data_IF_474321450884
#
_entry.id   IF_474321450884
#
_cell.length_a   1.000
_cell.length_b   1.000
_cell.length_c   1.000
_cell.angle_alpha   90.00
_cell.angle_beta   90.00
_cell.angle_gamma   90.00
#
_symmetry.space_group_name_H-M   'P 1'
#
loop_
_entity.id
_entity.type
_entity.pdbx_description
1 polymer ?
2 polymer ?
3 water ?
#
# COMPACT_ATOMS: atom_id res chain seq x y z
N UNK A 1 17.19 -1.12 -13.04
CA UNK A 1 15.85 -1.26 -13.69
C UNK A 1 14.83 -0.32 -13.09
N UNK A 2 13.53 -0.48 -13.44
CA UNK A 2 12.42 0.36 -12.94
C UNK A 2 12.25 0.28 -11.42
N UNK A 3 11.74 1.36 -10.82
CA UNK A 3 11.50 1.41 -9.37
C UNK A 3 10.25 2.25 -9.08
N UNK A 4 9.62 2.04 -7.94
CA UNK A 4 8.43 2.82 -7.64
C UNK A 4 8.25 3.10 -6.15
N UNK A 5 7.53 4.17 -5.86
CA UNK A 5 7.23 4.55 -4.49
C UNK A 5 5.78 5.04 -4.52
N UNK A 6 4.99 4.55 -3.56
CA UNK A 6 3.58 4.90 -3.43
C UNK A 6 3.23 5.18 -1.98
N UNK A 7 2.32 6.13 -1.76
CA UNK A 7 1.84 6.46 -0.43
C UNK A 7 0.32 6.42 -0.53
N UNK A 8 -0.31 5.76 0.43
CA UNK A 8 -1.78 5.67 0.46
C UNK A 8 -2.26 6.28 1.75
N UNK A 9 -3.15 7.27 1.65
CA UNK A 9 -3.65 7.93 2.83
C UNK A 9 -5.18 7.84 2.77
N UNK A 10 -5.78 7.44 3.88
CA UNK A 10 -7.23 7.31 3.97
C UNK A 10 -7.72 7.90 5.29
N UNK A 11 -8.83 8.62 5.21
CA UNK A 11 -9.44 9.23 6.38
C UNK A 11 -10.91 8.81 6.34
N UNK A 12 -11.37 8.20 7.42
CA UNK A 12 -12.75 7.72 7.50
C UNK A 12 -13.48 8.37 8.67
N UNK A 13 -14.53 9.13 8.39
CA UNK A 13 -15.30 9.79 9.43
C UNK A 13 -16.07 8.72 10.20
N UNK A 14 -16.48 9.03 11.42
CA UNK A 14 -17.20 8.04 12.20
C UNK A 14 -18.52 8.59 12.71
N UNK A 15 -19.52 7.72 12.80
CA UNK A 15 -20.81 8.15 13.33
C UNK A 15 -20.56 8.36 14.80
N UNK A 16 -21.20 9.36 15.39
CA UNK A 16 -21.00 9.62 16.80
C UNK A 16 -19.87 10.61 17.04
N UNK A 17 -19.26 10.52 18.22
CA UNK A 17 -18.19 11.42 18.61
C UNK A 17 -16.83 10.81 18.26
N UNK A 18 -15.88 11.67 17.94
CA UNK A 18 -14.56 11.19 17.59
C UNK A 18 -14.12 11.68 16.24
N UNK A 19 -12.85 12.05 16.15
CA UNK A 19 -12.28 12.54 14.91
C UNK A 19 -12.16 11.37 13.92
N UNK A 20 -11.93 11.68 12.63
CA UNK A 20 -11.80 10.65 11.62
C UNK A 20 -10.59 9.72 11.86
N UNK A 21 -10.69 8.48 11.42
CA UNK A 21 -9.62 7.49 11.57
C UNK A 21 -8.71 7.72 10.36
N UNK A 22 -7.49 8.21 10.60
CA UNK A 22 -6.55 8.46 9.50
C UNK A 22 -5.40 7.46 9.46
N UNK A 23 -5.03 7.03 8.26
CA UNK A 23 -3.93 6.09 8.12
C UNK A 23 -3.08 6.45 6.91
N UNK A 24 -1.78 6.28 7.06
CA UNK A 24 -0.86 6.55 5.97
C UNK A 24 0.14 5.42 5.89
N UNK A 25 0.30 4.87 4.69
CA UNK A 25 1.25 3.79 4.47
C UNK A 25 2.00 4.02 3.17
N UNK A 26 3.31 3.83 3.22
CA UNK A 26 4.13 4.01 2.03
C UNK A 26 4.70 2.70 1.58
N UNK A 27 4.97 2.61 0.28
CA UNK A 27 5.53 1.42 -0.33
C UNK A 27 6.66 1.80 -1.27
N UNK A 28 7.71 0.99 -1.28
CA UNK A 28 8.85 1.16 -2.18
C UNK A 28 8.84 -0.09 -3.05
N UNK A 29 8.69 0.10 -4.36
CA UNK A 29 8.63 -0.96 -5.35
C UNK A 29 7.36 -1.82 -5.22
N UNK A 30 6.98 -2.09 -3.98
CA UNK A 30 5.79 -2.86 -3.60
C UNK A 30 6.02 -3.49 -2.22
N UNK A 31 6.84 -2.83 -1.42
CA UNK A 31 7.13 -3.31 -0.08
C UNK A 31 6.85 -2.19 0.91
N UNK A 32 5.95 -2.43 1.86
CA UNK A 32 5.62 -1.43 2.86
C UNK A 32 6.88 -1.10 3.63
N UNK A 33 7.15 0.17 3.84
CA UNK A 33 8.35 0.56 4.58
C UNK A 33 8.05 1.59 5.67
N UNK A 34 6.90 2.24 5.59
CA UNK A 34 6.52 3.24 6.59
C UNK A 34 5.02 3.23 6.81
N UNK A 35 4.60 3.60 8.01
CA UNK A 35 3.17 3.61 8.32
C UNK A 35 2.82 4.56 9.47
N UNK A 36 1.68 5.22 9.35
CA UNK A 36 1.17 6.12 10.39
C UNK A 36 -0.29 5.74 10.63
N UNK A 37 -0.70 5.74 11.90
CA UNK A 37 -2.05 5.38 12.29
C UNK A 37 -2.54 6.30 13.42
N UNK A 38 -3.62 7.03 13.16
CA UNK A 38 -4.18 7.97 14.14
C UNK A 38 -4.77 7.30 15.37
N UNK A 39 -5.30 6.10 15.20
CA UNK A 39 -5.90 5.42 16.33
C UNK A 39 -4.87 4.56 17.07
N UNK A 40 -3.59 4.88 16.89
CA UNK A 40 -2.53 4.15 17.57
C UNK A 40 -2.37 4.67 19.00
N UNK A 41 -1.77 3.84 19.85
CA UNK A 41 -1.53 4.21 21.24
C UNK A 41 -0.62 5.43 21.22
N UNK A 42 0.31 5.44 20.27
CA UNK A 42 1.25 6.54 20.09
C UNK A 42 1.30 6.87 18.61
N UNK A 43 0.38 7.73 18.14
CA UNK A 43 0.31 8.13 16.73
C UNK A 43 1.59 8.77 16.22
N UNK A 44 2.28 8.06 15.33
CA UNK A 44 3.50 8.57 14.75
C UNK A 44 3.99 7.69 13.60
N UNK A 45 4.87 8.25 12.77
CA UNK A 45 5.43 7.50 11.67
C UNK A 45 6.46 6.53 12.23
N UNK A 46 6.48 5.31 11.70
CA UNK A 46 7.44 4.32 12.15
C UNK A 46 7.88 3.42 11.01
N UNK A 47 9.16 2.99 11.03
CA UNK A 47 9.70 2.11 10.00
C UNK A 47 9.02 0.76 10.08
N UNK A 48 8.83 0.10 8.94
CA UNK A 48 8.20 -1.21 8.90
C UNK A 48 9.21 -2.27 8.53
N UNK A 49 10.41 -1.83 8.20
CA UNK A 49 11.49 -2.73 7.80
C UNK A 49 12.84 -2.23 8.30
N UNK A 50 13.74 -3.17 8.63
CA UNK A 50 15.10 -2.89 9.13
C UNK A 50 15.90 -1.81 8.41
N UNK A 51 15.88 -1.77 7.09
CA UNK A 51 16.64 -0.75 6.38
C UNK A 51 16.07 0.66 6.52
N UNK A 52 15.02 0.81 7.34
CA UNK A 52 14.43 2.13 7.56
C UNK A 52 14.76 2.65 8.97
N UNK A 53 15.41 1.81 9.78
CA UNK A 53 15.78 2.21 11.13
C UNK A 53 17.06 3.05 11.10
N UNK A 54 17.64 3.19 9.92
CA UNK A 54 18.87 3.96 9.74
C UNK A 54 18.60 5.45 9.48
N UNK A 55 17.39 5.88 9.77
CA UNK A 55 17.03 7.29 9.58
C UNK A 55 17.11 8.02 10.91
N UNK A 56 17.71 9.20 10.90
CA UNK A 56 17.86 9.98 12.12
C UNK A 56 16.54 10.21 12.85
N UNK A 57 16.61 10.50 14.15
CA UNK A 57 15.43 10.76 14.99
C UNK A 57 14.62 11.96 14.50
N UNK A 58 15.32 12.97 13.99
CA UNK A 58 14.67 14.18 13.50
C UNK A 58 13.86 13.87 12.24
N UNK A 59 14.31 12.85 11.50
CA UNK A 59 13.62 12.44 10.28
C UNK A 59 12.18 12.02 10.60
N UNK A 60 12.04 11.14 11.57
CA UNK A 60 10.73 10.64 11.98
C UNK A 60 9.87 11.66 12.70
N UNK A 61 10.50 12.69 13.26
CA UNK A 61 9.73 13.70 13.97
C UNK A 61 9.04 14.65 13.02
N UNK A 62 9.80 15.29 12.13
CA UNK A 62 9.22 16.22 11.19
C UNK A 62 8.27 15.53 10.21
N UNK A 63 8.56 14.27 9.93
CA UNK A 63 7.71 13.51 9.02
C UNK A 63 6.39 13.19 9.72
N UNK A 64 6.45 12.96 11.03
CA UNK A 64 5.25 12.70 11.82
C UNK A 64 4.43 13.98 11.89
N UNK A 65 5.12 15.13 11.78
CA UNK A 65 4.46 16.44 11.80
C UNK A 65 3.59 16.58 10.56
N UNK A 66 4.10 16.08 9.43
CA UNK A 66 3.35 16.14 8.19
C UNK A 66 2.08 15.35 8.40
N UNK A 67 2.19 14.19 9.04
CA UNK A 67 1.05 13.34 9.34
C UNK A 67 -0.06 14.17 9.96
N UNK A 68 0.25 14.78 11.10
CA UNK A 68 -0.71 15.62 11.81
C UNK A 68 -1.28 16.67 10.86
N UNK A 69 -0.39 17.23 10.04
CA UNK A 69 -0.81 18.22 9.07
C UNK A 69 -1.78 17.62 8.08
N UNK A 70 -1.42 16.46 7.54
CA UNK A 70 -2.27 15.77 6.58
C UNK A 70 -3.60 15.36 7.20
N UNK A 71 -3.55 14.94 8.45
CA UNK A 71 -4.73 14.51 9.17
C UNK A 71 -5.74 15.66 9.23
N UNK A 72 -5.28 16.86 9.58
CA UNK A 72 -6.18 18.00 9.65
C UNK A 72 -6.73 18.34 8.28
N UNK A 73 -5.91 18.14 7.26
CA UNK A 73 -6.33 18.42 5.89
C UNK A 73 -7.50 17.51 5.54
N UNK A 74 -7.39 16.24 5.91
CA UNK A 74 -8.45 15.28 5.62
C UNK A 74 -9.70 15.58 6.44
N UNK A 75 -9.51 16.15 7.63
CA UNK A 75 -10.66 16.50 8.46
C UNK A 75 -11.47 17.61 7.79
N UNK A 76 -10.79 18.69 7.41
CA UNK A 76 -11.46 19.80 6.78
C UNK A 76 -12.07 19.42 5.42
N UNK A 77 -11.36 18.63 4.63
CA UNK A 77 -11.93 18.31 3.34
C UNK A 77 -13.01 17.24 3.33
N UNK A 78 -13.11 16.47 4.41
CA UNK A 78 -14.18 15.50 4.49
C UNK A 78 -15.46 16.34 4.63
N UNK A 79 -15.41 17.40 5.44
CA UNK A 79 -16.58 18.27 5.63
C UNK A 79 -16.97 18.96 4.33
N UNK A 80 -15.98 19.42 3.57
CA UNK A 80 -16.26 20.10 2.31
C UNK A 80 -17.02 19.16 1.36
N UNK A 81 -16.62 17.90 1.32
CA UNK A 81 -17.32 16.96 0.44
C UNK A 81 -18.72 16.65 0.91
N UNK A 82 -18.98 16.73 2.21
CA UNK A 82 -20.33 16.47 2.69
C UNK A 82 -21.26 17.52 2.08
N UNK A 83 -20.76 18.75 1.95
CA UNK A 83 -21.54 19.82 1.36
C UNK A 83 -21.66 19.73 -0.15
N UNK A 84 -20.59 19.31 -0.82
CA UNK A 84 -20.63 19.18 -2.30
C UNK A 84 -21.65 18.14 -2.73
N UNK A 85 -21.74 17.03 -1.99
CA UNK A 85 -22.67 15.95 -2.32
C UNK A 85 -23.99 16.05 -1.57
N UNK A 86 -24.11 17.08 -0.74
CA UNK A 86 -25.33 17.30 0.06
C UNK A 86 -25.70 16.04 0.85
N UNK A 87 -24.76 15.57 1.66
CA UNK A 87 -24.97 14.38 2.47
C UNK A 87 -25.36 14.71 3.90
N UNK A 88 -26.18 13.84 4.49
CA UNK A 88 -26.65 14.01 5.86
C UNK A 88 -25.47 14.00 6.82
N UNK A 89 -25.55 14.84 7.85
CA UNK A 89 -24.50 14.93 8.85
C UNK A 89 -24.36 13.63 9.65
N UNK A 90 -25.28 12.69 9.43
CA UNK A 90 -25.21 11.43 10.16
C UNK A 90 -24.80 10.27 9.27
N UNK A 91 -23.49 10.03 9.15
CA UNK A 91 -22.99 8.94 8.32
C UNK A 91 -21.48 8.81 8.27
N UNK A 92 -20.99 7.68 7.78
CA UNK A 92 -19.55 7.45 7.68
C UNK A 92 -19.09 7.59 6.23
N UNK A 93 -17.97 8.25 6.02
CA UNK A 93 -17.46 8.47 4.68
C UNK A 93 -15.95 8.37 4.68
N UNK A 94 -15.38 8.02 3.53
CA UNK A 94 -13.95 7.87 3.45
C UNK A 94 -13.35 8.68 2.29
N UNK A 95 -12.41 9.54 2.62
CA UNK A 95 -11.70 10.34 1.63
C UNK A 95 -10.33 9.70 1.54
N UNK A 96 -9.94 9.33 0.32
CA UNK A 96 -8.65 8.69 0.12
C UNK A 96 -7.75 9.47 -0.81
N UNK A 97 -6.45 9.21 -0.69
CA UNK A 97 -5.45 9.84 -1.52
C UNK A 97 -4.32 8.88 -1.78
N UNK A 98 -3.85 8.89 -3.03
CA UNK A 98 -2.71 8.07 -3.40
C UNK A 98 -1.80 8.95 -4.23
N UNK A 99 -0.51 8.88 -3.94
CA UNK A 99 0.45 9.67 -4.70
C UNK A 99 1.76 8.91 -4.76
N UNK A 100 2.52 9.17 -5.81
CA UNK A 100 3.80 8.51 -5.95
C UNK A 100 4.47 8.73 -7.29
N UNK A 101 5.57 8.03 -7.47
CA UNK A 101 6.34 8.14 -8.69
C UNK A 101 6.89 6.78 -9.08
N UNK A 102 7.00 6.57 -10.38
CA UNK A 102 7.60 5.37 -10.95
C UNK A 102 8.81 6.02 -11.62
N UNK A 103 9.96 5.38 -11.50
CA UNK A 103 11.19 5.89 -12.09
C UNK A 103 11.70 4.82 -13.05
N UNK A 104 12.14 5.23 -14.24
CA UNK A 104 12.65 4.29 -15.21
C UNK A 104 14.09 3.92 -14.92
N UNK A 105 14.72 3.19 -15.84
CA UNK A 105 16.12 2.77 -15.67
C UNK A 105 17.10 3.94 -15.72
N UNK A 106 16.78 4.96 -16.52
CA UNK A 106 17.63 6.13 -16.66
C UNK A 106 17.63 7.01 -15.41
N UNK A 107 16.80 6.65 -14.43
CA UNK A 107 16.74 7.43 -13.20
C UNK A 107 15.73 8.56 -13.20
N UNK A 108 15.10 8.81 -14.34
CA UNK A 108 14.12 9.88 -14.48
C UNK A 108 12.68 9.40 -14.27
N UNK A 109 11.81 10.35 -13.91
CA UNK A 109 10.40 10.05 -13.66
C UNK A 109 9.76 9.43 -14.89
N UNK A 110 9.07 8.30 -14.70
CA UNK A 110 8.39 7.60 -15.80
C UNK A 110 6.89 7.89 -15.78
N UNK A 111 6.33 7.99 -14.57
CA UNK A 111 4.90 8.25 -14.39
C UNK A 111 4.63 8.77 -12.98
N UNK A 112 3.82 9.83 -12.90
CA UNK A 112 3.49 10.41 -11.61
C UNK A 112 2.04 10.21 -11.25
N UNK A 113 1.75 10.10 -9.96
CA UNK A 113 0.39 9.89 -9.50
C UNK A 113 0.01 10.90 -8.42
N UNK A 114 -1.23 11.37 -8.48
CA UNK A 114 -1.77 12.30 -7.50
C UNK A 114 -3.27 12.21 -7.68
N UNK A 115 -3.89 11.26 -7.00
CA UNK A 115 -5.33 11.04 -7.15
C UNK A 115 -6.10 10.85 -5.84
N UNK A 116 -7.35 11.29 -5.85
CA UNK A 116 -8.20 11.22 -4.68
C UNK A 116 -9.49 10.45 -4.95
N UNK A 117 -9.98 9.76 -3.92
CA UNK A 117 -11.20 8.98 -4.03
C UNK A 117 -12.09 9.29 -2.85
N UNK A 118 -13.40 9.27 -3.05
CA UNK A 118 -14.36 9.55 -2.00
C UNK A 118 -15.41 8.44 -1.97
N UNK A 119 -15.55 7.78 -0.82
CA UNK A 119 -16.50 6.68 -0.67
C UNK A 119 -16.32 5.61 -1.74
N UNK A 120 -15.07 5.31 -2.06
CA UNK A 120 -14.75 4.30 -3.05
C UNK A 120 -14.91 4.70 -4.50
N UNK A 121 -15.19 5.98 -4.74
CA UNK A 121 -15.38 6.48 -6.11
C UNK A 121 -14.28 7.47 -6.43
N UNK A 122 -13.79 7.44 -7.67
CA UNK A 122 -12.76 8.39 -8.07
C UNK A 122 -13.39 9.78 -7.96
N UNK A 123 -12.59 10.74 -7.53
CA UNK A 123 -13.03 12.13 -7.37
C UNK A 123 -12.20 12.99 -8.33
N UNK A 124 -10.89 13.06 -8.12
CA UNK A 124 -10.03 13.83 -9.01
C UNK A 124 -8.64 13.22 -9.11
N UNK A 125 -8.09 13.15 -10.33
CA UNK A 125 -6.76 12.56 -10.52
C UNK A 125 -5.91 13.30 -11.53
N UNK A 126 -4.61 13.37 -11.27
CA UNK A 126 -3.68 14.04 -12.18
C UNK A 126 -3.42 13.11 -13.34
N UNK A 127 -3.70 13.56 -14.55
CA UNK A 127 -3.49 12.75 -15.74
C UNK A 127 -1.99 12.47 -15.90
N UNK A 128 -1.66 11.45 -16.69
CA UNK A 128 -0.26 11.09 -16.93
C UNK A 128 0.59 12.23 -17.45
N UNK A 129 -0.03 13.19 -18.13
CA UNK A 129 0.71 14.32 -18.68
C UNK A 129 1.15 15.27 -17.56
N UNK A 130 0.67 15.02 -16.36
CA UNK A 130 1.01 15.86 -15.21
C UNK A 130 0.68 17.31 -15.48
N UNK A 131 -0.33 17.56 -16.31
CA UNK A 131 -0.73 18.93 -16.63
C UNK A 131 -2.21 19.17 -16.40
N UNK A 132 -3.03 18.15 -16.66
CA UNK A 132 -4.47 18.28 -16.52
C UNK A 132 -5.05 17.32 -15.51
N UNK A 133 -6.30 17.57 -15.10
CA UNK A 133 -6.97 16.74 -14.11
C UNK A 133 -8.20 16.04 -14.65
N UNK A 134 -8.42 14.81 -14.23
CA UNK A 134 -9.62 14.08 -14.63
C UNK A 134 -10.61 14.25 -13.47
N UNK A 135 -11.77 14.85 -13.74
CA UNK A 135 -12.80 15.07 -12.73
C UNK A 135 -13.95 14.10 -12.94
N UNK A 136 -14.02 13.07 -12.11
CA UNK A 136 -15.07 12.07 -12.22
C UNK A 136 -16.48 12.61 -12.40
N UNK A 137 -16.91 13.49 -11.49
CA UNK A 137 -18.27 14.04 -11.53
C UNK A 137 -18.35 15.57 -11.38
N UNK A 138 -19.58 16.08 -11.33
CA UNK A 138 -19.82 17.52 -11.20
C UNK A 138 -19.22 18.13 -9.95
N UNK A 139 -19.24 17.39 -8.85
CA UNK A 139 -18.68 17.94 -7.61
C UNK A 139 -17.18 18.09 -7.79
N UNK A 140 -16.54 17.11 -8.42
CA UNK A 140 -15.10 17.18 -8.62
C UNK A 140 -14.69 18.35 -9.48
N UNK A 141 -15.57 18.75 -10.40
CA UNK A 141 -15.26 19.86 -11.27
C UNK A 141 -15.12 21.18 -10.51
N UNK A 142 -15.76 21.28 -9.35
CA UNK A 142 -15.63 22.50 -8.56
C UNK A 142 -14.16 22.60 -8.16
N UNK A 143 -13.66 21.49 -7.61
CA UNK A 143 -12.27 21.40 -7.18
C UNK A 143 -11.31 21.61 -8.33
N UNK A 144 -11.52 20.87 -9.42
CA UNK A 144 -10.64 20.99 -10.58
C UNK A 144 -10.56 22.45 -11.07
N UNK A 145 -11.71 23.10 -11.16
CA UNK A 145 -11.80 24.49 -11.59
C UNK A 145 -10.87 25.35 -10.71
N UNK A 146 -11.03 25.25 -9.40
CA UNK A 146 -10.21 26.04 -8.49
C UNK A 146 -8.73 25.63 -8.55
N UNK A 147 -8.46 24.36 -8.82
CA UNK A 147 -7.06 23.90 -8.90
C UNK A 147 -6.37 24.33 -10.19
N UNK A 148 -7.13 24.51 -11.26
CA UNK A 148 -6.56 24.97 -12.53
C UNK A 148 -6.19 26.43 -12.38
N UNK A 149 -7.04 27.19 -11.69
CA UNK A 149 -6.81 28.61 -11.48
C UNK A 149 -5.62 28.86 -10.56
N UNK A 150 -5.37 27.91 -9.65
CA UNK A 150 -4.27 28.05 -8.71
C UNK A 150 -2.99 27.34 -9.18
N UNK A 151 -3.05 26.74 -10.36
CA UNK A 151 -1.88 26.02 -10.88
C UNK A 151 -1.41 24.89 -9.99
N UNK A 152 -2.37 24.14 -9.44
CA UNK A 152 -2.08 23.01 -8.55
C UNK A 152 -1.31 21.87 -9.24
N UNK A 153 -1.54 21.68 -10.52
CA UNK A 153 -0.86 20.62 -11.27
C UNK A 153 0.65 20.83 -11.27
N UNK A 154 1.08 22.07 -11.48
CA UNK A 154 2.50 22.36 -11.50
C UNK A 154 3.09 22.18 -10.11
N UNK A 155 2.34 22.60 -9.10
CA UNK A 155 2.76 22.47 -7.72
C UNK A 155 3.11 21.02 -7.41
N UNK A 156 2.14 20.11 -7.64
CA UNK A 156 2.34 18.69 -7.37
C UNK A 156 3.40 18.07 -8.29
N UNK A 157 3.45 18.53 -9.54
CA UNK A 157 4.42 18.01 -10.49
C UNK A 157 5.84 18.29 -10.02
N UNK A 158 6.04 19.43 -9.34
CA UNK A 158 7.36 19.79 -8.85
C UNK A 158 7.86 18.73 -7.86
N UNK A 159 6.99 18.34 -6.92
CA UNK A 159 7.34 17.31 -5.94
C UNK A 159 7.64 15.98 -6.62
N UNK A 160 6.71 15.51 -7.44
CA UNK A 160 6.88 14.23 -8.13
C UNK A 160 8.16 14.22 -8.95
N UNK A 161 8.42 15.32 -9.66
CA UNK A 161 9.59 15.43 -10.51
C UNK A 161 10.92 15.45 -9.74
N UNK A 162 10.94 16.07 -8.57
CA UNK A 162 12.16 16.16 -7.79
C UNK A 162 12.25 15.31 -6.54
N UNK A 163 11.69 15.81 -5.43
CA UNK A 163 11.73 15.09 -4.16
C UNK A 163 11.34 13.62 -4.23
N UNK A 164 10.21 13.31 -4.88
CA UNK A 164 9.76 11.93 -4.97
C UNK A 164 10.85 11.06 -5.58
N UNK A 165 11.37 11.48 -6.73
CA UNK A 165 12.43 10.73 -7.40
C UNK A 165 13.69 10.66 -6.52
N UNK A 166 14.10 11.80 -5.94
CA UNK A 166 15.31 11.81 -5.11
C UNK A 166 15.24 10.95 -3.85
N UNK A 167 14.10 10.98 -3.17
CA UNK A 167 13.97 10.17 -1.97
C UNK A 167 13.85 8.68 -2.29
N UNK A 168 13.29 8.37 -3.45
CA UNK A 168 13.17 6.97 -3.83
C UNK A 168 14.58 6.45 -4.07
N UNK A 169 15.44 7.31 -4.62
CA UNK A 169 16.83 6.95 -4.89
C UNK A 169 17.56 6.67 -3.59
N UNK A 170 17.32 7.52 -2.59
CA UNK A 170 17.95 7.39 -1.30
C UNK A 170 17.53 6.10 -0.60
N UNK A 171 16.22 5.87 -0.51
CA UNK A 171 15.70 4.67 0.14
C UNK A 171 16.27 3.39 -0.46
N UNK A 172 16.33 3.34 -1.79
CA UNK A 172 16.86 2.17 -2.47
C UNK A 172 18.32 1.93 -2.13
N UNK A 173 19.07 3.00 -1.89
CA UNK A 173 20.49 2.85 -1.55
C UNK A 173 20.64 2.20 -0.18
N UNK A 174 19.85 2.67 0.77
CA UNK A 174 19.88 2.17 2.13
C UNK A 174 19.26 0.78 2.23
N UNK B 1 -9.38 2.68 -17.96
CA UNK B 1 -9.03 1.55 -18.88
C UNK B 1 -8.84 0.23 -18.16
N UNK B 2 -7.60 -0.25 -18.05
CA UNK B 2 -7.30 -1.53 -17.37
C UNK B 2 -7.49 -1.44 -15.86
N UNK B 3 -7.92 -2.54 -15.24
CA UNK B 3 -8.13 -2.55 -13.80
C UNK B 3 -7.09 -3.44 -13.09
N UNK B 4 -6.97 -3.25 -11.78
CA UNK B 4 -6.04 -4.03 -10.99
C UNK B 4 -6.49 -4.11 -9.54
N UNK B 5 -6.01 -5.15 -8.85
CA UNK B 5 -6.34 -5.32 -7.44
C UNK B 5 -5.06 -5.81 -6.75
N UNK B 6 -4.85 -5.34 -5.53
CA UNK B 6 -3.68 -5.67 -4.75
C UNK B 6 -4.07 -5.95 -3.31
N UNK B 7 -3.44 -6.93 -2.70
CA UNK B 7 -3.71 -7.28 -1.33
C UNK B 7 -2.37 -7.51 -0.63
N UNK B 8 -2.14 -6.75 0.44
CA UNK B 8 -0.90 -6.83 1.23
C UNK B 8 -1.18 -7.34 2.64
N UNK B 9 -0.26 -8.16 3.12
CA UNK B 9 -0.31 -8.72 4.47
C UNK B 9 1.10 -8.59 5.05
N UNK B 10 1.21 -8.05 6.25
CA UNK B 10 2.50 -7.90 6.88
C UNK B 10 2.47 -8.36 8.33
N UNK B 11 3.57 -8.93 8.79
CA UNK B 11 3.68 -9.41 10.15
C UNK B 11 5.06 -9.02 10.68
N UNK B 12 5.09 -8.40 11.85
CA UNK B 12 6.35 -7.97 12.47
C UNK B 12 6.52 -8.58 13.86
N UNK B 13 7.49 -9.48 13.99
CA UNK B 13 7.74 -10.14 15.27
C UNK B 13 8.18 -9.14 16.37
N UNK B 14 7.96 -9.54 17.62
CA UNK B 14 8.31 -8.71 18.77
C UNK B 14 9.59 -9.22 19.42
N UNK B 15 10.18 -8.41 20.31
CA UNK B 15 11.39 -8.80 21.02
C UNK B 15 10.97 -9.52 22.29
N UNK B 16 11.33 -10.80 22.40
CA UNK B 16 10.96 -11.57 23.59
C UNK B 16 9.47 -11.78 23.70
N UNK B 17 9.04 -13.02 23.48
CA UNK B 17 7.62 -13.37 23.54
C UNK B 17 6.80 -12.40 22.69
N UNK B 18 5.57 -12.13 23.12
CA UNK B 18 4.71 -11.21 22.39
C UNK B 18 4.28 -11.75 21.04
N UNK B 19 3.07 -11.41 20.64
CA UNK B 19 2.53 -11.84 19.36
C UNK B 19 2.93 -10.86 18.27
N UNK B 20 3.26 -11.36 17.08
CA UNK B 20 3.67 -10.51 15.95
C UNK B 20 2.50 -9.62 15.51
N UNK B 21 2.78 -8.36 15.19
CA UNK B 21 1.72 -7.48 14.72
C UNK B 21 1.39 -7.88 13.29
N UNK B 22 0.10 -8.07 13.02
CA UNK B 22 -0.36 -8.47 11.68
C UNK B 22 -1.30 -7.44 11.07
N UNK B 23 -1.04 -7.07 9.82
CA UNK B 23 -1.87 -6.10 9.13
C UNK B 23 -2.20 -6.63 7.74
N UNK B 24 -3.33 -6.22 7.21
CA UNK B 24 -3.71 -6.64 5.87
C UNK B 24 -4.51 -5.51 5.27
N UNK B 25 -4.32 -5.29 3.96
CA UNK B 25 -5.02 -4.22 3.27
C UNK B 25 -5.27 -4.59 1.82
N UNK B 26 -6.45 -4.23 1.33
CA UNK B 26 -6.78 -4.52 -0.06
C UNK B 26 -6.96 -3.24 -0.83
N UNK B 27 -6.59 -3.27 -2.11
CA UNK B 27 -6.75 -2.10 -2.94
C UNK B 27 -7.37 -2.53 -4.25
N UNK B 28 -8.31 -1.73 -4.73
CA UNK B 28 -8.99 -1.99 -6.01
C UNK B 28 -8.61 -0.81 -6.89
N UNK B 29 -7.91 -1.10 -7.98
CA UNK B 29 -7.41 -0.11 -8.92
C UNK B 29 -6.30 0.67 -8.24
N UNK B 30 -6.62 1.32 -7.12
CA UNK B 30 -5.64 2.06 -6.31
C UNK B 30 -6.36 2.71 -5.13
N UNK B 31 -7.51 2.14 -4.76
CA UNK B 31 -8.28 2.65 -3.64
C UNK B 31 -8.46 1.56 -2.62
N UNK B 32 -8.17 1.87 -1.35
CA UNK B 32 -8.32 0.90 -0.28
C UNK B 32 -9.79 0.53 -0.11
N UNK B 33 -10.09 -0.77 0.01
CA UNK B 33 -11.47 -1.20 0.20
C UNK B 33 -11.64 -2.05 1.45
N UNK B 34 -10.52 -2.53 1.99
CA UNK B 34 -10.56 -3.35 3.20
C UNK B 34 -9.23 -3.33 3.92
N UNK B 35 -9.25 -3.53 5.23
CA UNK B 35 -8.02 -3.54 6.01
C UNK B 35 -8.24 -4.22 7.36
N UNK B 36 -7.15 -4.71 7.92
CA UNK B 36 -7.21 -5.38 9.21
C UNK B 36 -5.91 -5.12 9.96
N UNK B 37 -6.01 -4.85 11.26
CA UNK B 37 -4.84 -4.59 12.09
C UNK B 37 -5.07 -5.29 13.42
N UNK B 38 -4.15 -6.18 13.78
CA UNK B 38 -4.24 -6.94 15.01
C UNK B 38 -4.13 -6.07 16.27
N UNK B 39 -3.66 -4.83 16.11
CA UNK B 39 -3.52 -3.91 17.23
C UNK B 39 -4.88 -3.40 17.73
N UNK B 40 -5.73 -2.96 16.81
CA UNK B 40 -7.05 -2.45 17.17
C UNK B 40 -7.85 -3.51 17.94
N UNK B 62 -17.15 -12.34 12.44
CA UNK B 62 -17.70 -13.39 11.58
C UNK B 62 -16.67 -13.89 10.58
N UNK B 63 -16.00 -12.97 9.91
CA UNK B 63 -14.99 -13.32 8.93
C UNK B 63 -13.60 -13.00 9.47
N UNK B 64 -13.50 -12.92 10.80
CA UNK B 64 -12.24 -12.63 11.46
C UNK B 64 -11.47 -13.92 11.67
N UNK B 65 -12.13 -15.05 11.40
CA UNK B 65 -11.49 -16.35 11.55
C UNK B 65 -10.30 -16.44 10.62
N UNK B 66 -10.44 -15.84 9.44
CA UNK B 66 -9.37 -15.84 8.46
C UNK B 66 -8.13 -15.14 9.00
N UNK B 67 -8.34 -14.01 9.67
CA UNK B 67 -7.27 -13.23 10.25
C UNK B 67 -6.44 -14.11 11.19
N UNK B 68 -7.12 -14.85 12.06
CA UNK B 68 -6.42 -15.72 12.99
C UNK B 68 -5.60 -16.74 12.21
N UNK B 69 -6.17 -17.29 11.14
CA UNK B 69 -5.46 -18.25 10.34
C UNK B 69 -4.18 -17.66 9.77
N UNK B 70 -4.29 -16.47 9.18
CA UNK B 70 -3.13 -15.80 8.58
C UNK B 70 -2.06 -15.49 9.62
N UNK B 71 -2.51 -14.97 10.76
CA UNK B 71 -1.60 -14.64 11.85
C UNK B 71 -0.76 -15.86 12.19
N UNK B 72 -1.39 -17.03 12.25
CA UNK B 72 -0.63 -18.24 12.56
C UNK B 72 0.36 -18.54 11.45
N UNK B 73 -0.10 -18.44 10.21
CA UNK B 73 0.77 -18.71 9.06
C UNK B 73 2.03 -17.84 9.15
N UNK B 74 1.83 -16.54 9.40
CA UNK B 74 2.96 -15.61 9.50
C UNK B 74 3.84 -15.88 10.72
N UNK B 75 3.22 -16.31 11.81
CA UNK B 75 3.97 -16.62 13.02
C UNK B 75 4.90 -17.81 12.74
N UNK B 76 4.35 -18.85 12.12
CA UNK B 76 5.14 -20.04 11.80
C UNK B 76 6.27 -19.75 10.83
N UNK B 77 6.00 -18.97 9.79
CA UNK B 77 7.03 -18.69 8.80
C UNK B 77 8.08 -17.66 9.16
N UNK B 78 7.75 -16.81 10.11
CA UNK B 78 8.68 -15.81 10.59
C UNK B 78 9.76 -16.63 11.30
N UNK B 79 9.34 -17.72 11.94
CA UNK B 79 10.24 -18.61 12.66
C UNK B 79 11.16 -19.33 11.67
N UNK B 80 10.57 -19.88 10.61
CA UNK B 80 11.33 -20.58 9.59
C UNK B 80 12.43 -19.70 8.99
N UNK B 81 12.06 -18.51 8.55
CA UNK B 81 13.04 -17.60 7.95
C UNK B 81 14.18 -17.25 8.89
N UNK B 82 13.89 -17.18 10.18
CA UNK B 82 14.92 -16.87 11.14
C UNK B 82 16.02 -17.93 11.03
N UNK B 83 15.58 -19.19 10.92
CA UNK B 83 16.53 -20.28 10.79
C UNK B 83 17.27 -20.28 9.46
N UNK B 84 16.56 -19.95 8.38
CA UNK B 84 17.17 -19.93 7.05
C UNK B 84 18.30 -18.91 6.98
N UNK B 85 18.11 -17.75 7.59
CA UNK B 85 19.11 -16.69 7.57
C UNK B 85 20.01 -16.76 8.79
N UNK B 86 19.83 -17.79 9.59
CA UNK B 86 20.62 -17.99 10.79
C UNK B 86 20.71 -16.72 11.61
N UNK B 87 19.57 -16.10 11.86
CA UNK B 87 19.53 -14.86 12.63
C UNK B 87 19.24 -15.08 14.10
N UNK B 88 19.79 -14.22 14.96
CA UNK B 88 19.57 -14.34 16.39
C UNK B 88 18.07 -14.30 16.68
N UNK B 89 17.65 -15.04 17.71
CA UNK B 89 16.24 -15.10 18.08
C UNK B 89 15.90 -14.14 19.21
N UNK B 90 15.47 -12.94 18.83
CA UNK B 90 15.12 -11.93 19.82
C UNK B 90 14.87 -10.58 19.16
N UNK B 91 15.59 -10.31 18.08
CA UNK B 91 15.42 -9.05 17.37
C UNK B 91 14.04 -8.92 16.76
N UNK B 92 13.88 -7.97 15.83
CA UNK B 92 12.60 -7.77 15.17
C UNK B 92 12.78 -7.99 13.66
N UNK B 93 11.80 -8.65 13.07
CA UNK B 93 11.82 -8.97 11.64
C UNK B 93 10.45 -8.80 11.02
N UNK B 94 10.43 -8.49 9.73
CA UNK B 94 9.19 -8.28 9.01
C UNK B 94 9.02 -9.23 7.84
N UNK B 95 7.84 -9.83 7.75
CA UNK B 95 7.51 -10.73 6.66
C UNK B 95 6.25 -10.17 6.00
N UNK B 96 6.28 -10.07 4.67
CA UNK B 96 5.16 -9.51 3.91
C UNK B 96 4.74 -10.38 2.74
N UNK B 97 3.48 -10.26 2.36
CA UNK B 97 2.96 -11.02 1.24
C UNK B 97 2.08 -10.08 0.40
N UNK B 98 2.19 -10.19 -0.92
CA UNK B 98 1.37 -9.39 -1.82
C UNK B 98 0.89 -10.24 -2.96
N UNK B 99 -0.40 -10.14 -3.27
CA UNK B 99 -1.00 -10.88 -4.37
C UNK B 99 -2.03 -9.98 -5.01
N UNK B 100 -2.54 -10.39 -6.17
CA UNK B 100 -3.52 -9.61 -6.88
C UNK B 100 -3.37 -9.87 -8.37
N UNK B 101 -3.90 -8.96 -9.18
CA UNK B 101 -3.84 -9.11 -10.63
C UNK B 101 -4.14 -7.80 -11.37
N UNK B 102 -3.71 -7.74 -12.62
CA UNK B 102 -3.98 -6.59 -13.49
C UNK B 102 -4.77 -7.16 -14.66
N UNK B 103 -5.91 -6.54 -14.96
CA UNK B 103 -6.75 -6.98 -16.07
C UNK B 103 -6.89 -5.86 -17.10
N UNK B 104 -7.06 -6.23 -18.36
CA UNK B 104 -7.20 -5.25 -19.41
C UNK B 104 -8.64 -4.81 -19.59
N UNK B 105 -8.85 -3.85 -20.48
CA UNK B 105 -10.19 -3.33 -20.76
C UNK B 105 -11.14 -4.45 -21.20
N UNK B 106 -10.60 -5.44 -21.89
CA UNK B 106 -11.40 -6.57 -22.36
C UNK B 106 -11.56 -7.61 -21.26
N UNK B 107 -11.21 -7.24 -20.02
CA UNK B 107 -11.33 -8.16 -18.91
C UNK B 107 -10.34 -9.30 -18.97
N UNK B 108 -9.28 -9.12 -19.73
CA UNK B 108 -8.25 -10.15 -19.88
C UNK B 108 -7.12 -9.96 -18.88
N UNK B 109 -6.61 -11.08 -18.37
CA UNK B 109 -5.53 -11.07 -17.39
C UNK B 109 -4.22 -10.62 -18.00
N UNK B 110 -3.69 -9.51 -17.49
CA UNK B 110 -2.42 -8.99 -17.98
C UNK B 110 -1.27 -9.48 -17.10
N UNK B 111 -1.54 -9.73 -15.83
CA UNK B 111 -0.49 -10.19 -14.91
C UNK B 111 -1.05 -10.71 -13.58
N UNK B 112 -0.53 -11.85 -13.13
CA UNK B 112 -0.94 -12.42 -11.87
C UNK B 112 0.20 -12.18 -10.88
N UNK B 113 -0.14 -11.98 -9.61
CA UNK B 113 0.87 -11.70 -8.58
C UNK B 113 0.77 -12.58 -7.34
N UNK B 114 1.92 -13.01 -6.85
CA UNK B 114 1.99 -13.81 -5.63
C UNK B 114 3.47 -13.75 -5.23
N UNK B 115 3.78 -12.89 -4.27
CA UNK B 115 5.17 -12.70 -3.86
C UNK B 115 5.37 -12.38 -2.39
N UNK B 116 6.53 -12.76 -1.87
CA UNK B 116 6.86 -12.53 -0.47
C UNK B 116 8.14 -11.74 -0.30
N UNK B 117 8.18 -10.97 0.77
CA UNK B 117 9.32 -10.13 1.07
C UNK B 117 9.67 -10.30 2.55
N UNK B 118 10.96 -10.34 2.84
CA UNK B 118 11.42 -10.50 4.21
C UNK B 118 12.35 -9.35 4.58
N UNK B 119 12.02 -8.67 5.68
CA UNK B 119 12.79 -7.53 6.16
C UNK B 119 13.00 -6.45 5.11
N UNK B 120 11.98 -6.23 4.28
CA UNK B 120 12.07 -5.20 3.25
C UNK B 120 12.83 -5.62 2.01
N UNK B 121 13.24 -6.88 1.94
CA UNK B 121 13.96 -7.40 0.78
C UNK B 121 13.15 -8.50 0.11
N UNK B 122 13.23 -8.55 -1.21
CA UNK B 122 12.54 -9.55 -2.00
C UNK B 122 12.97 -10.94 -1.52
N UNK B 123 12.02 -11.87 -1.46
CA UNK B 123 12.34 -13.23 -1.05
C UNK B 123 12.00 -14.17 -2.20
N UNK B 124 10.71 -14.30 -2.52
CA UNK B 124 10.33 -15.16 -3.65
C UNK B 124 9.10 -14.55 -4.32
N UNK B 125 9.02 -14.68 -5.64
CA UNK B 125 7.88 -14.13 -6.38
C UNK B 125 7.50 -14.95 -7.61
N UNK B 126 6.21 -15.03 -7.90
CA UNK B 126 5.76 -15.79 -9.06
C UNK B 126 6.07 -14.99 -10.32
N UNK B 127 6.65 -15.65 -11.31
CA UNK B 127 7.02 -15.00 -12.58
C UNK B 127 5.77 -14.73 -13.43
N UNK B 128 5.94 -13.97 -14.51
CA UNK B 128 4.82 -13.63 -15.40
C UNK B 128 4.20 -14.85 -16.04
N UNK B 129 4.99 -15.91 -16.17
CA UNK B 129 4.51 -17.14 -16.77
C UNK B 129 3.57 -17.90 -15.83
N UNK B 130 3.49 -17.43 -14.58
CA UNK B 130 2.65 -18.06 -13.57
C UNK B 130 2.96 -19.54 -13.43
N UNK B 131 4.21 -19.91 -13.72
CA UNK B 131 4.62 -21.31 -13.64
C UNK B 131 5.94 -21.50 -12.92
N UNK B 132 6.76 -20.45 -12.88
CA UNK B 132 8.06 -20.50 -12.22
C UNK B 132 8.25 -19.37 -11.21
N UNK B 133 9.12 -19.61 -10.22
CA UNK B 133 9.36 -18.65 -9.16
C UNK B 133 10.75 -18.00 -9.20
N UNK B 134 10.82 -16.70 -8.93
CA UNK B 134 12.12 -16.03 -8.89
C UNK B 134 12.58 -16.02 -7.42
N UNK B 135 13.72 -16.64 -7.14
CA UNK B 135 14.28 -16.70 -5.79
C UNK B 135 15.31 -15.59 -5.64
N UNK B 136 15.03 -14.64 -4.75
CA UNK B 136 15.93 -13.50 -4.52
C UNK B 136 17.33 -13.85 -4.04
N UNK B 137 17.46 -14.94 -3.29
CA UNK B 137 18.75 -15.35 -2.75
C UNK B 137 18.80 -16.86 -2.52
N UNK B 138 19.89 -17.34 -1.92
CA UNK B 138 20.06 -18.76 -1.67
C UNK B 138 19.02 -19.34 -0.71
N UNK B 139 18.63 -18.56 0.30
CA UNK B 139 17.64 -19.02 1.26
C UNK B 139 16.32 -19.31 0.55
N UNK B 140 15.89 -18.35 -0.27
CA UNK B 140 14.61 -18.49 -1.01
C UNK B 140 14.56 -19.71 -1.94
N UNK B 141 15.72 -20.26 -2.31
CA UNK B 141 15.74 -21.42 -3.20
C UNK B 141 15.21 -22.65 -2.47
N UNK B 142 15.36 -22.68 -1.15
CA UNK B 142 14.87 -23.78 -0.33
C UNK B 142 13.34 -23.77 -0.48
N UNK B 143 12.76 -22.59 -0.32
CA UNK B 143 11.31 -22.42 -0.46
C UNK B 143 10.86 -22.77 -1.88
N UNK B 144 11.56 -22.27 -2.89
CA UNK B 144 11.18 -22.59 -4.26
C UNK B 144 11.15 -24.11 -4.47
N UNK B 145 12.21 -24.81 -4.06
CA UNK B 145 12.24 -26.26 -4.23
C UNK B 145 11.04 -26.93 -3.54
N UNK B 146 10.77 -26.53 -2.30
CA UNK B 146 9.63 -27.09 -1.58
C UNK B 146 8.32 -26.80 -2.31
N UNK B 147 8.24 -25.60 -2.89
CA UNK B 147 7.04 -25.19 -3.62
C UNK B 147 6.89 -25.88 -4.95
N UNK B 148 8.01 -26.19 -5.60
CA UNK B 148 7.97 -26.87 -6.87
C UNK B 148 7.48 -28.31 -6.64
N UNK B 149 7.88 -28.91 -5.52
CA UNK B 149 7.46 -30.26 -5.22
C UNK B 149 5.99 -30.37 -4.78
N UNK B 150 5.52 -29.34 -4.08
CA UNK B 150 4.15 -29.26 -3.59
C UNK B 150 3.16 -28.80 -4.66
N UNK B 151 3.67 -28.23 -5.74
CA UNK B 151 2.81 -27.75 -6.81
C UNK B 151 2.14 -26.41 -6.47
N UNK B 152 2.87 -25.52 -5.79
CA UNK B 152 2.31 -24.21 -5.40
C UNK B 152 1.92 -23.31 -6.56
N UNK B 153 2.76 -23.29 -7.60
CA UNK B 153 2.47 -22.47 -8.76
C UNK B 153 1.22 -23.04 -9.43
N UNK B 154 1.10 -24.37 -9.41
CA UNK B 154 -0.05 -25.04 -10.01
C UNK B 154 -1.34 -24.65 -9.28
N UNK B 155 -1.26 -24.53 -7.96
CA UNK B 155 -2.42 -24.16 -7.17
C UNK B 155 -2.87 -22.74 -7.56
N UNK B 156 -1.90 -21.85 -7.72
CA UNK B 156 -2.18 -20.48 -8.11
C UNK B 156 -2.99 -20.48 -9.42
N UNK B 157 -2.55 -21.24 -10.41
CA UNK B 157 -3.25 -21.29 -11.68
C UNK B 157 -4.63 -21.93 -11.59
N UNK B 158 -4.75 -23.01 -10.82
CA UNK B 158 -6.01 -23.72 -10.69
C UNK B 158 -7.08 -22.96 -9.94
N UNK B 159 -6.68 -22.30 -8.85
CA UNK B 159 -7.63 -21.59 -8.04
C UNK B 159 -7.43 -20.09 -8.00
N UNK B 160 -6.24 -19.65 -7.59
CA UNK B 160 -5.98 -18.22 -7.55
C UNK B 160 -5.95 -17.77 -9.01
N UNK B 161 -5.61 -16.52 -9.28
CA UNK B 161 -5.59 -16.05 -10.65
C UNK B 161 -7.03 -15.93 -11.13
N UNK B 162 -7.70 -17.07 -11.23
CA UNK B 162 -9.08 -17.06 -11.66
C UNK B 162 -9.94 -16.30 -10.66
N UNK B 163 -9.74 -16.59 -9.38
CA UNK B 163 -10.50 -15.93 -8.32
C UNK B 163 -10.24 -14.42 -8.28
N UNK B 164 -9.02 -14.01 -8.61
CA UNK B 164 -8.63 -12.60 -8.61
C UNK B 164 -9.37 -11.88 -9.73
N UNK B 165 -9.40 -12.49 -10.91
CA UNK B 165 -10.08 -11.91 -12.07
C UNK B 165 -11.57 -11.83 -11.81
N UNK B 166 -12.15 -12.95 -11.38
CA UNK B 166 -13.58 -13.01 -11.09
C UNK B 166 -13.99 -12.00 -10.03
N UNK B 167 -13.13 -11.78 -9.05
CA UNK B 167 -13.41 -10.83 -7.98
C UNK B 167 -13.34 -9.39 -8.50
N UNK B 168 -12.27 -9.10 -9.22
CA UNK B 168 -12.08 -7.76 -9.77
C UNK B 168 -13.18 -7.44 -10.77
N UNK B 169 -13.78 -8.48 -11.35
CA UNK B 169 -14.85 -8.33 -12.32
C UNK B 169 -16.10 -7.77 -11.64
N UNK B 170 -16.49 -8.38 -10.53
CA UNK B 170 -17.66 -7.93 -9.80
C UNK B 170 -17.30 -6.73 -8.93
N UNK C 1 10.86 11.81 1.35
CA UNK C 1 10.03 12.84 2.03
C UNK C 1 8.63 12.86 1.44
N UNK C 2 7.68 13.33 2.22
CA UNK C 2 6.29 13.40 1.79
C UNK C 2 6.04 14.62 0.91
N UNK C 3 4.98 14.56 0.11
CA UNK C 3 4.64 15.66 -0.76
C UNK C 3 4.12 16.81 0.09
N UNK C 4 4.16 18.03 -0.45
CA UNK C 4 3.66 19.18 0.32
C UNK C 4 2.15 19.07 0.51
N UNK C 5 1.62 19.85 1.44
CA UNK C 5 0.19 19.82 1.70
C UNK C 5 -0.57 20.20 0.43
N UNK C 6 -1.54 19.36 0.02
CA UNK C 6 -2.35 19.61 -1.17
C UNK C 6 -3.30 20.78 -0.96
N UNK C 7 -3.69 21.41 -2.06
CA UNK C 7 -4.62 22.54 -2.01
C UNK C 7 -5.96 22.01 -1.50
N UNK C 8 -6.84 22.89 -1.05
CA UNK C 8 -8.14 22.43 -0.55
C UNK C 8 -9.13 22.08 -1.66
N UNK C 9 -9.95 21.07 -1.40
CA UNK C 9 -10.96 20.63 -2.36
C UNK C 9 -12.01 21.73 -2.55
N UNK D 1 -11.78 -12.16 -1.32
CA UNK D 1 -11.99 -12.03 0.15
C UNK D 1 -10.89 -12.71 0.94
N UNK D 2 -9.72 -12.09 0.96
CA UNK D 2 -8.55 -12.63 1.66
C UNK D 2 -8.31 -14.08 1.27
N UNK D 3 -7.61 -14.26 0.16
CA UNK D 3 -7.29 -15.59 -0.33
C UNK D 3 -5.91 -15.97 0.22
N UNK D 4 -5.87 -17.00 1.08
CA UNK D 4 -4.59 -17.44 1.65
C UNK D 4 -3.80 -18.27 0.66
N UNK D 5 -2.50 -18.42 0.92
CA UNK D 5 -1.61 -19.21 0.08
C UNK D 5 -1.14 -20.36 0.98
N UNK D 6 -1.80 -21.54 0.88
CA UNK D 6 -1.55 -22.78 1.63
C UNK D 6 -0.19 -23.47 1.47
N UNK D 7 0.89 -22.70 1.54
CA UNK D 7 2.21 -23.30 1.39
C UNK D 7 3.20 -22.58 2.28
N UNK D 8 3.89 -23.33 3.14
CA UNK D 8 4.86 -22.74 4.05
C UNK D 8 6.19 -22.49 3.34
N UNK D 9 6.94 -21.51 3.84
CA UNK D 9 8.25 -21.19 3.28
C UNK D 9 9.26 -22.27 3.62
#
# INVERSE_FOLDING_TARGET
GPHSMRYYETATSRRGLGEPRYTSVGYVDDKEFVRFDSDAENPRYEPQVPWMEQEGPEYWERITQVAKGQEQWFRVNLRTLLGYYNQSAGGTHTLQRMYGCDVGSDGRLLRGYEQFAYDGCDYIALNEDLRTWTAADMAAQITRRKWEQAGAAEYYRAYLEGECVEWLHRYLKN
GPHSMRYYETATSRRGLGEPRYTSVGYVDDKEFVRFDSDAENPRYEPQVPWMEQEGPEYWERITQVAKGQEQWFRVNLRTLLGYYNQSAGGTHTLQRMYGCDVGSDGRLLRGYEQFAYDGCDYIALNEDLRTWTAADMAAQITRRKWEQAGAAEYYRAYLEGECVEWLHRYLKN
QLSPFPFDL
QLSPFPFDL
#
